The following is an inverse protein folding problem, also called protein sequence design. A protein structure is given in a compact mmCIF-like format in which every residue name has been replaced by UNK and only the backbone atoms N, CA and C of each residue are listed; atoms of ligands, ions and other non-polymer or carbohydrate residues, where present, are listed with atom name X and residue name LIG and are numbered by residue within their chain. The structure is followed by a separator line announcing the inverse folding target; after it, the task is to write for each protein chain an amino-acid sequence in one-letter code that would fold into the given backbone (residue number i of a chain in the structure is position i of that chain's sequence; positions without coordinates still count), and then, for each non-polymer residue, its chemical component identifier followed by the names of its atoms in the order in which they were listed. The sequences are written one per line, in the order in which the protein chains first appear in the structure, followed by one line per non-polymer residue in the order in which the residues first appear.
data_IF_598050218169
#
_entry.id   IF_598050218169
#
_cell.length_a   1.000
_cell.length_b   1.000
_cell.length_c   1.000
_cell.angle_alpha   90.00
_cell.angle_beta   90.00
_cell.angle_gamma   90.00
#
_symmetry.space_group_name_H-M   'P 1'
#
loop_
_entity.id
_entity.type
_entity.pdbx_description
1 polymer ?
#
# COMPACT_ATOMS: atom_id res chain seq x y z
N UNK A 1 17.22 10.62 17.23
CA UNK A 1 16.24 11.35 16.70
C UNK A 1 15.45 9.91 16.08
N UNK A 2 14.16 9.81 15.69
CA UNK A 2 13.91 8.88 14.71
C UNK A 2 14.04 10.25 13.26
N UNK A 3 14.37 8.98 12.45
CA UNK A 3 14.83 9.52 10.64
C UNK A 3 14.04 9.65 10.05
N UNK A 4 12.79 8.64 10.33
CA UNK A 4 11.81 8.15 9.66
C UNK A 4 10.30 8.07 10.23
N UNK A 5 8.73 8.53 9.60
CA UNK A 5 7.77 8.19 9.90
C UNK A 5 7.67 7.14 10.35
N UNK A 6 7.88 5.99 9.18
CA UNK A 6 7.54 4.98 9.35
C UNK A 6 8.92 3.97 8.84
N UNK A 7 9.26 2.98 8.97
CA UNK A 7 9.93 1.93 8.06
C UNK A 7 9.79 0.36 8.12
N UNK A 8 9.36 -0.12 6.89
CA UNK A 8 8.68 -1.63 7.15
C UNK A 8 10.21 -2.23 6.60
N UNK A 9 10.69 -3.30 7.63
CA UNK A 9 11.93 -4.06 7.61
C UNK A 9 12.11 -5.44 7.30
N UNK A 10 13.15 -5.70 6.60
CA UNK A 10 13.73 -6.81 6.29
C UNK A 10 12.65 -7.49 5.45
N UNK A 11 11.91 -7.21 4.83
CA UNK A 11 10.87 -8.07 4.00
C UNK A 11 11.49 -8.26 2.35
N UNK A 12 10.83 -8.67 1.64
CA UNK A 12 11.23 -8.98 0.62
C UNK A 12 10.34 -8.24 -0.30
N UNK A 13 10.68 -7.78 -0.97
CA UNK A 13 10.07 -6.55 -2.13
C UNK A 13 10.10 -6.70 -3.13
N UNK A 14 8.47 -6.76 -4.06
CA UNK A 14 8.44 -6.63 -5.13
C UNK A 14 7.97 -5.61 -5.43
N UNK A 15 8.72 -4.87 -6.53
CA UNK A 15 8.21 -3.08 -6.27
C UNK A 15 6.98 -2.85 -7.65
N UNK A 16 6.99 -4.27 -8.53
CA UNK A 16 5.93 -3.75 -9.30
C UNK A 16 6.58 -3.92 -10.82
N UNK A 17 7.53 -3.40 -11.02
CA UNK A 17 8.23 -2.87 -12.51
C UNK A 17 8.52 -4.48 -12.88
N UNK A 18 8.04 -5.90 -12.33
CA UNK A 18 8.43 -7.14 -13.19
C UNK A 18 10.17 -7.10 -12.85
N UNK A 19 10.58 -6.80 -12.24
CA UNK A 19 12.12 -7.13 -11.85
C UNK A 19 12.19 -7.98 -10.97
N UNK A 20 13.47 -8.84 -10.51
CA UNK A 20 13.71 -10.01 -9.42
C UNK A 20 13.14 -9.15 -7.84
N UNK A 21 12.70 -9.88 -7.25
CA UNK A 21 12.29 -9.75 -6.10
C UNK A 21 14.14 -9.84 -5.53
N UNK A 22 13.79 -8.31 -4.29
CA UNK A 22 14.70 -8.60 -3.65
C UNK A 22 14.57 -8.27 -1.56
N UNK A 23 15.59 -8.43 -1.10
CA UNK A 23 15.69 -8.45 0.34
C UNK A 23 15.73 -6.99 0.79
N UNK A 24 15.11 -6.49 1.49
CA UNK A 24 15.24 -4.81 2.10
C UNK A 24 14.14 -3.99 2.77
N UNK A 25 14.14 -2.93 3.00
CA UNK A 25 13.66 -1.85 4.01
C UNK A 25 12.85 -0.93 3.23
N UNK A 26 11.38 -0.43 3.58
CA UNK A 26 10.76 0.70 2.45
C UNK A 26 10.58 1.55 4.16
N UNK A 27 11.16 3.03 3.83
CA UNK A 27 10.90 4.22 4.38
C UNK A 27 10.16 5.36 3.98
N UNK A 28 9.09 5.74 5.06
CA UNK A 28 8.03 5.92 4.31
C UNK A 28 8.21 7.64 5.64
N UNK A 29 8.06 8.71 5.04
CA UNK A 29 8.02 9.99 5.60
C UNK A 29 7.02 11.04 4.75
N UNK A 30 6.22 11.58 5.71
CA UNK A 30 5.16 12.59 5.04
C UNK A 30 3.96 11.82 3.99
N UNK A 31 3.71 10.93 4.31
CA UNK A 31 3.02 10.12 3.37
C UNK A 31 3.59 9.33 2.14
N UNK A 32 4.39 9.76 2.04
CA UNK A 32 5.46 9.14 0.69
C UNK A 32 6.37 8.28 0.90
N UNK A 33 6.86 7.36 0.00
CA UNK A 33 8.40 6.76 0.20
C UNK A 33 9.12 7.07 0.07
N UNK A 34 10.51 7.51 1.16
CA UNK A 34 11.15 8.38 0.90
C UNK A 34 12.78 7.00 0.74
N UNK A 35 12.81 6.10 1.15
CA UNK A 35 14.14 5.05 0.58
C UNK A 35 13.51 3.89 0.64
N UNK A 36 13.76 2.96 -0.45
CA UNK A 36 13.79 1.77 -0.66
C UNK A 36 15.31 0.82 -0.50
N UNK A 37 15.47 -0.32 -0.04
CA UNK A 37 16.48 -1.30 -0.71
C UNK A 37 17.26 -1.12 1.48
N UNK A 38 18.13 -0.52 1.27
CA UNK A 38 19.10 -0.10 2.06
C UNK A 38 18.56 1.41 3.20
N UNK A 39 17.73 0.98 4.18
CA UNK A 39 17.36 2.13 5.20
C UNK A 39 17.88 2.29 6.24
N UNK A 40 18.87 3.47 6.07
CA UNK A 40 19.58 4.02 7.60
C UNK A 40 18.74 4.95 8.43
N UNK A 41 19.07 4.81 9.53
CA UNK A 41 18.51 5.00 10.74
C UNK A 41 17.62 4.48 11.02
N UNK A 42 16.28 5.03 12.25
CA UNK A 42 15.00 4.02 12.48
C UNK A 42 13.96 4.76 12.50
N UNK A 43 12.67 4.49 12.08
CA UNK A 43 11.38 4.63 12.06
C UNK A 43 10.44 5.53 13.31
N UNK A 44 10.00 6.37 13.27
CA UNK A 44 9.08 6.55 14.47
C UNK A 44 8.16 5.52 14.88
N UNK A 45 7.87 4.72 13.88
CA UNK A 45 6.93 3.32 14.11
C UNK A 45 8.18 2.36 12.78
N UNK A 46 8.41 0.95 13.75
CA UNK A 46 8.68 0.02 12.80
C UNK A 46 7.84 -1.09 12.48
N UNK A 47 7.94 -1.59 11.80
CA UNK A 47 7.20 -2.90 11.38
C UNK A 47 8.25 -3.99 10.57
N UNK A 48 8.07 -5.04 11.45
CA UNK A 48 8.97 -6.11 11.15
C UNK A 48 7.93 -6.86 9.92
N UNK A 49 8.52 -6.98 8.34
CA UNK A 49 8.29 -8.08 7.50
C UNK A 49 9.01 -8.92 7.28
N UNK A 50 9.81 -9.44 7.77
CA UNK A 50 10.80 -10.43 7.74
C UNK A 50 10.33 -11.96 7.54
N UNK A 51 10.09 -12.76 6.00
CA UNK A 51 9.62 -13.82 5.44
C UNK A 51 8.34 -13.49 5.06
N UNK A 52 7.98 -12.15 4.87
CA UNK A 52 6.65 -11.28 4.44
C UNK A 52 7.32 -10.48 2.79
N UNK A 53 6.12 -10.30 2.07
CA UNK A 53 6.43 -10.08 0.73
C UNK A 53 5.79 -7.91 1.12
N UNK A 54 6.70 -7.36 0.50
CA UNK A 54 6.69 -5.97 0.33
C UNK A 54 6.12 -5.49 -0.60
N UNK A 55 4.68 -5.16 -1.10
CA UNK A 55 4.37 -4.84 -2.76
C UNK A 55 3.84 -3.35 -2.44
N UNK A 56 3.78 -2.55 -3.71
CA UNK A 56 3.01 -1.96 -4.13
C UNK A 56 1.10 -1.99 -3.52
N UNK A 57 0.65 -1.50 -3.16
CA UNK A 57 -0.72 -1.81 -3.29
C UNK A 57 -1.89 -1.56 -4.10
N UNK A 58 -2.16 -2.54 -4.48
CA UNK A 58 -3.18 -2.97 -5.31
C UNK A 58 -3.63 -1.98 -5.85
N UNK A 59 -4.12 -2.12 -7.04
CA UNK A 59 -5.13 -1.10 -7.69
C UNK A 59 -5.94 -2.19 -8.39
N UNK A 60 -7.23 -1.98 -7.67
CA UNK A 60 -8.68 -2.57 -8.28
C UNK A 60 -9.41 -1.95 -9.18
N UNK A 61 -9.13 -2.16 -10.81
CA UNK A 61 -9.56 -1.28 -11.92
C UNK A 61 -10.70 -1.98 -11.93
N UNK A 62 -11.89 -2.34 -11.16
CA UNK A 62 -13.22 -2.99 -11.55
C UNK A 62 -14.00 -2.87 -10.86
N UNK A 63 -14.57 -2.17 -9.54
CA UNK A 63 -15.33 -2.30 -8.70
C UNK A 63 -16.64 -1.43 -8.43
N UNK A 64 -17.47 -1.70 -7.92
CA UNK A 64 -18.80 -1.52 -8.03
C UNK A 64 -19.07 -0.18 -6.24
N UNK A 65 -17.99 0.04 -5.95
CA UNK A 65 -18.17 0.77 -4.47
C UNK A 65 -18.69 2.13 -4.78
N UNK A 66 -19.65 2.35 -5.87
CA UNK A 66 -20.10 3.72 -6.07
C UNK A 66 -20.51 4.40 -4.92
N UNK A 67 -22.36 3.25 -4.49
CA UNK A 67 -22.87 3.78 -3.51
C UNK A 67 -22.06 3.29 -2.03
N UNK A 68 -21.25 2.16 -1.95
CA UNK A 68 -20.96 1.63 -0.72
C UNK A 68 -20.12 2.71 -0.34
N UNK A 69 -19.27 3.34 -0.91
CA UNK A 69 -18.17 4.15 -0.21
C UNK A 69 -18.85 5.38 0.58
N UNK A 70 -20.24 5.45 0.41
CA UNK A 70 -20.98 6.58 1.30
C UNK A 70 -21.68 6.32 2.59
N UNK A 71 -21.64 4.75 2.98
CA UNK A 71 -22.08 4.50 4.25
C UNK A 71 -20.95 3.96 4.62
N UNK A 72 -19.55 2.73 4.12
CA UNK A 72 -18.75 1.97 4.79
C UNK A 72 -17.25 2.70 4.34
N UNK A 73 -16.89 3.23 5.56
CA UNK A 73 -15.79 3.91 5.38
C UNK A 73 -14.49 3.05 5.57
N UNK A 74 -14.94 1.60 5.41
CA UNK A 74 -13.52 0.59 5.36
C UNK A 74 -13.09 0.32 4.25
N UNK A 75 -14.33 0.08 3.82
CA UNK A 75 -14.62 -0.79 2.11
C UNK A 75 -13.45 -2.09 2.36
N UNK A 76 -13.88 -2.91 3.68
CA UNK A 76 -13.33 -3.61 3.58
C UNK A 76 -13.03 -5.00 2.90
N UNK A 77 -14.25 -5.26 1.79
CA UNK A 77 -13.88 -6.23 0.77
C UNK A 77 -12.61 -6.25 0.28
N UNK A 78 -12.08 -5.07 0.09
CA UNK A 78 -10.73 -4.39 -0.66
C UNK A 78 -9.92 -4.02 -0.05
N UNK A 79 -10.07 -3.98 1.09
CA UNK A 79 -8.97 -3.02 1.65
C UNK A 79 -8.19 -4.32 3.25
N UNK A 80 -8.94 -5.17 3.18
CA UNK A 80 -8.65 -6.58 3.82
C UNK A 80 -7.57 -7.82 2.56
N UNK A 81 -7.84 -7.12 1.25
CA UNK A 81 -6.91 -7.90 0.16
C UNK A 81 -5.78 -6.93 -0.55
N UNK A 82 -4.98 -5.83 0.37
CA UNK A 82 -4.19 -4.83 0.08
C UNK A 82 -4.73 -4.14 -1.42
N UNK A 83 -5.69 -4.50 -1.15
CA UNK A 83 -6.17 -3.13 -2.24
C UNK A 83 -5.90 -1.70 -1.53
N UNK A 84 -5.59 -0.68 -2.51
CA UNK A 84 -5.30 0.52 -1.77
C UNK A 84 -5.83 1.77 -2.75
N UNK A 85 -6.65 1.58 -3.76
CA UNK A 85 -6.66 2.06 -4.77
C UNK A 85 -8.03 1.51 -5.71
N UNK A 86 -9.57 1.62 -5.77
CA UNK A 86 -10.19 1.55 -6.79
C UNK A 86 -10.47 2.82 -7.91
N UNK A 87 -10.91 1.77 -8.57
CA UNK A 87 -11.95 2.46 -10.21
C UNK A 87 -13.52 2.04 -10.07
N UNK A 88 -14.14 2.67 -9.63
CA UNK A 88 -15.96 3.07 -9.42
C UNK A 88 -15.93 3.48 -11.04
N UNK A 89 -17.38 3.59 -11.18
CA UNK A 89 -18.42 3.74 -12.70
C UNK A 89 -18.06 2.85 -13.51
N UNK A 90 -18.35 1.59 -13.21
CA UNK A 90 -17.85 0.30 -14.19
C UNK A 90 -19.35 -0.24 -14.41
N UNK A 91 -19.77 -0.84 -15.71
CA UNK A 91 -20.79 -1.78 -16.24
C UNK A 91 -21.58 -0.31 -16.43
N UNK A 92 -21.48 0.98 -17.06
CA UNK A 92 -22.79 1.87 -17.17
C UNK A 92 -23.16 2.04 -15.48
N UNK A 93 -22.70 2.08 -14.39
CA UNK A 93 -23.38 2.02 -13.22
C UNK A 93 -22.73 2.83 -12.90
N UNK A 94 -22.65 4.31 -12.30
CA UNK A 94 -22.01 5.32 -11.88
C UNK A 94 -22.81 5.88 -10.85
N UNK A 95 -22.48 6.09 -9.31
CA UNK A 95 -23.36 6.87 -8.52
C UNK A 95 -22.73 9.02 -9.02
N UNK A 96 -23.38 9.57 -9.32
CA UNK A 96 -22.89 10.91 -9.98
C UNK A 96 -23.58 11.83 -8.63
N UNK A 97 -23.18 12.84 -8.89
CA UNK A 97 -23.75 14.00 -9.62
C UNK A 97 -23.52 13.47 -11.28
#
# INVERSE_FOLDING_TARGET
MAEHDLVIRGGTIVDGTGAKPFAGDVAIDNGKISAVGEVAGKGRREIDAKGLLVTPGFVDIHTHYDAQATWDPWLTPSSQHGVTTVVMGNCGVGFAP
#
